data_IF_858334786724
#
_entry.id   IF_858334786724
#
_cell.length_a   1.000
_cell.length_b   1.000
_cell.length_c   1.000
_cell.angle_alpha   90.00
_cell.angle_beta   90.00
_cell.angle_gamma   90.00
#
_symmetry.space_group_name_H-M   'P 1'
#
loop_
_entity.id
_entity.type
_entity.pdbx_description
1 polymer ?
#
# COMPACT_ATOMS: atom_id res chain seq x y z
N UNK A 1 27.37 -7.90 -12.90
CA UNK A 1 28.14 -7.91 -11.47
C UNK A 1 27.97 -6.14 -10.75
N UNK A 2 28.42 -6.68 -9.60
CA UNK A 2 28.06 -5.91 -8.47
C UNK A 2 28.88 -4.83 -8.74
N UNK A 3 28.27 -3.19 -8.86
CA UNK A 3 28.92 -2.27 -8.75
C UNK A 3 29.37 -1.94 -7.18
N UNK A 4 30.84 -1.42 -7.15
CA UNK A 4 31.76 -1.65 -5.56
C UNK A 4 30.51 -0.77 -4.91
N UNK A 5 30.65 -0.29 -3.99
CA UNK A 5 30.51 0.57 -2.81
C UNK A 5 30.21 1.82 -2.84
N UNK A 6 28.79 2.43 -2.72
CA UNK A 6 28.26 3.52 -2.99
C UNK A 6 29.17 4.50 -2.71
N UNK A 7 29.98 4.49 -1.52
CA UNK A 7 30.93 5.47 -1.16
C UNK A 7 32.07 5.86 -2.44
N UNK A 8 32.24 5.64 -3.46
CA UNK A 8 33.30 5.15 -4.78
C UNK A 8 32.34 6.08 -5.77
N UNK A 9 31.14 5.82 -5.80
CA UNK A 9 30.16 5.96 -7.05
C UNK A 9 29.87 7.85 -6.60
N UNK A 10 29.86 7.84 -5.37
CA UNK A 10 29.56 9.51 -4.88
C UNK A 10 30.85 10.26 -5.36
N UNK A 11 32.20 9.71 -5.12
CA UNK A 11 33.41 10.47 -5.37
C UNK A 11 33.45 11.15 -7.20
N UNK A 12 33.06 9.81 -7.84
CA UNK A 12 33.21 10.40 -9.43
C UNK A 12 31.74 11.25 -9.67
N UNK A 13 31.04 11.70 -9.19
CA UNK A 13 29.85 12.52 -9.80
C UNK A 13 28.84 12.30 -10.60
N UNK A 14 28.61 11.19 -10.71
CA UNK A 14 27.77 10.05 -11.02
C UNK A 14 26.49 10.18 -10.45
N UNK A 15 26.28 11.06 -9.12
CA UNK A 15 24.96 10.97 -8.58
C UNK A 15 25.14 12.26 -7.92
N UNK A 16 23.71 12.89 -8.56
CA UNK A 16 23.21 14.26 -7.91
C UNK A 16 23.62 14.29 -6.25
N UNK A 17 24.05 14.55 -5.54
CA UNK A 17 23.53 14.68 -3.95
C UNK A 17 22.28 15.28 -3.21
N UNK A 18 20.91 14.68 -3.45
CA UNK A 18 20.05 15.29 -3.79
C UNK A 18 19.81 15.20 -2.17
N UNK A 19 20.05 16.49 -2.22
CA UNK A 19 19.19 17.00 -0.57
C UNK A 19 17.86 16.15 0.03
N UNK A 20 17.74 15.28 1.19
CA UNK A 20 16.36 15.10 1.17
C UNK A 20 14.94 16.04 1.32
N UNK A 21 15.86 17.39 1.62
CA UNK A 21 15.17 18.42 1.55
C UNK A 21 14.53 18.86 0.53
N UNK A 22 15.64 18.43 -0.82
CA UNK A 22 15.31 18.76 -2.50
C UNK A 22 14.47 18.11 -2.99
N UNK A 23 14.78 17.08 -2.83
CA UNK A 23 13.82 15.65 -2.88
C UNK A 23 12.27 15.95 -2.48
N UNK A 24 12.48 16.12 -1.24
CA UNK A 24 11.20 16.21 -0.56
C UNK A 24 10.51 17.62 -1.23
N UNK A 25 11.04 18.44 -1.11
CA UNK A 25 10.19 19.55 -2.24
C UNK A 25 10.29 19.66 -3.68
N UNK A 26 10.81 18.70 -4.07
CA UNK A 26 10.81 18.01 -5.64
C UNK A 26 9.55 17.58 -5.82
N UNK A 27 9.63 15.96 -4.90
CA UNK A 27 8.04 15.91 -4.40
C UNK A 27 6.89 15.88 -4.39
N UNK A 28 6.97 17.36 -3.32
CA UNK A 28 5.98 17.90 -2.96
C UNK A 28 5.36 19.27 -3.74
N UNK A 29 5.97 19.15 -5.18
CA UNK A 29 5.51 20.48 -6.04
C UNK A 29 4.95 19.54 -6.73
N UNK A 30 5.58 18.22 -6.92
CA UNK A 30 4.54 17.67 -8.60
C UNK A 30 3.28 16.97 -8.02
N UNK A 31 2.56 17.36 -8.82
CA UNK A 31 1.18 16.83 -8.75
C UNK A 31 1.07 14.90 -9.11
N UNK A 32 1.38 14.13 -9.83
CA UNK A 32 1.34 13.05 -9.73
C UNK A 32 1.35 12.41 -8.64
N UNK A 33 2.58 12.76 -7.15
CA UNK A 33 2.78 12.78 -5.92
C UNK A 33 1.59 12.89 -4.96
N UNK A 34 0.96 13.57 -5.31
CA UNK A 34 -0.24 14.07 -4.49
C UNK A 34 -1.47 13.13 -5.11
N UNK A 35 -1.37 12.85 -6.50
CA UNK A 35 -2.36 11.77 -6.89
C UNK A 35 -2.47 10.34 -6.08
N UNK A 36 -0.79 10.28 -6.19
CA UNK A 36 -0.19 8.54 -5.23
C UNK A 36 -1.12 8.92 -3.62
N UNK A 37 -0.50 10.12 -3.42
CA UNK A 37 -0.76 10.76 -1.91
C UNK A 37 -2.01 9.91 -1.22
N UNK A 38 -3.42 11.29 -2.12
CA UNK A 38 -4.50 11.22 -2.21
C UNK A 38 -4.96 9.41 -2.18
N UNK A 39 -4.57 9.10 -2.90
CA UNK A 39 -4.67 7.18 -3.36
C UNK A 39 -4.28 6.44 -1.78
N UNK A 40 -3.05 6.14 -1.62
CA UNK A 40 -2.73 5.81 -0.49
C UNK A 40 -3.64 6.02 0.91
N UNK A 41 -3.77 7.40 0.79
CA UNK A 41 -4.69 7.99 2.07
C UNK A 41 -6.05 7.20 2.14
N UNK A 42 -6.72 7.30 1.16
CA UNK A 42 -7.91 6.45 1.04
C UNK A 42 -7.82 5.06 1.27
N UNK A 43 -7.33 3.85 0.47
CA UNK A 43 -7.01 2.96 1.26
C UNK A 43 -6.84 2.68 1.99
N UNK A 44 -5.47 3.61 2.34
CA UNK A 44 -4.99 3.23 4.48
C UNK A 44 -6.00 3.59 5.11
N UNK A 45 -6.89 4.51 4.90
CA UNK A 45 -7.68 5.06 5.82
C UNK A 45 -9.10 4.21 6.15
N UNK A 46 -9.62 3.62 4.90
CA UNK A 46 -10.64 2.78 5.07
C UNK A 46 -10.19 1.05 5.80
N UNK A 47 -8.74 0.79 5.50
CA UNK A 47 -7.92 -0.25 6.52
C UNK A 47 -7.83 -0.41 8.29
N UNK A 48 -7.77 0.81 8.50
CA UNK A 48 -7.44 1.66 9.20
C UNK A 48 -8.86 1.78 10.44
N UNK A 49 -10.09 2.27 9.60
CA UNK A 49 -11.29 2.00 10.31
C UNK A 49 -11.66 1.03 10.29
N UNK A 50 -11.29 0.17 9.69
CA UNK A 50 -12.24 -1.50 9.47
C UNK A 50 -11.41 -2.46 10.33
N UNK A 51 -9.74 -1.79 10.73
CA UNK A 51 -9.49 -3.06 11.66
C UNK A 51 -9.45 -2.35 13.42
N UNK A 52 -10.14 -1.09 13.37
CA UNK A 52 -10.14 -0.42 14.92
C UNK A 52 -11.70 -0.62 15.15
N UNK A 53 -12.60 -0.82 14.06
CA UNK A 53 -14.49 -1.06 14.60
C UNK A 53 -14.53 -2.97 14.11
N UNK A 54 -13.44 -3.89 13.72
CA UNK A 54 -13.55 -5.14 13.39
C UNK A 54 -13.55 -5.96 14.83
N UNK A 55 -13.13 -5.76 16.07
CA UNK A 55 -13.31 -6.05 17.20
C UNK A 55 -14.81 -5.99 17.72
N UNK A 56 -15.08 -4.67 17.72
CA UNK A 56 -16.05 -4.29 18.54
C UNK A 56 -17.64 -5.03 17.77
N UNK A 57 -17.54 -5.17 15.66
CA UNK A 57 -17.94 -5.75 14.89
C UNK A 57 -18.69 -7.03 15.42
N UNK A 58 -17.69 -7.48 15.28
CA UNK A 58 -18.01 -9.15 15.43
C UNK A 58 -18.14 -9.52 16.76
N UNK A 59 -18.01 -8.34 17.76
CA UNK A 59 -19.11 -8.97 18.94
C UNK A 59 -19.90 -8.68 19.14
N UNK A 60 -20.56 -7.31 18.83
CA UNK A 60 -21.61 -6.40 18.93
C UNK A 60 -22.68 -7.48 17.79
N UNK A 61 -22.43 -7.44 16.48
CA UNK A 61 -22.86 -7.79 15.47
C UNK A 61 -23.46 -9.45 15.34
N UNK A 62 -22.14 -10.18 15.58
CA UNK A 62 -22.10 -12.01 15.20
C UNK A 62 -22.50 -12.53 16.85
N UNK A 63 -22.15 -11.49 18.40
CA UNK A 63 -22.52 -12.23 19.23
C UNK A 63 -21.33 -13.18 19.87
N UNK A 64 -20.18 -12.79 19.31
CA UNK A 64 -18.99 -13.56 19.43
C UNK A 64 -18.38 -13.45 20.81
N UNK A 65 -17.55 -14.25 21.32
CA UNK A 65 -16.82 -13.75 22.87
C UNK A 65 -15.90 -13.08 22.17
N UNK A 66 -15.47 -12.48 23.25
CA UNK A 66 -14.30 -11.09 23.17
C UNK A 66 -12.97 -12.10 22.69
N UNK A 67 -12.47 -13.21 22.66
CA UNK A 67 -11.25 -14.26 22.64
C UNK A 67 -11.81 -14.22 20.85
N UNK A 68 -12.77 -14.49 20.57
CA UNK A 68 -12.78 -15.14 19.25
C UNK A 68 -12.83 -13.87 18.14
N UNK A 69 -13.69 -13.29 18.86
CA UNK A 69 -13.24 -11.38 18.41
C UNK A 69 -11.95 -10.93 18.09
N UNK A 70 -11.44 -10.70 18.80
CA UNK A 70 -10.22 -10.63 19.15
C UNK A 70 -8.92 -11.60 18.19
N UNK A 71 -8.97 -12.88 18.26
CA UNK A 71 -8.11 -13.87 17.49
C UNK A 71 -8.67 -13.70 16.06
N UNK A 72 -10.13 -13.17 15.43
CA UNK A 72 -10.29 -12.80 13.86
C UNK A 72 -9.69 -11.28 13.41
N UNK A 73 -9.74 -10.43 14.72
CA UNK A 73 -9.37 -9.09 14.80
C UNK A 73 -8.01 -8.85 14.55
N UNK A 74 -6.88 -9.90 15.05
CA UNK A 74 -6.14 -10.34 15.14
C UNK A 74 -5.41 -10.60 13.65
N UNK A 75 -6.38 -11.87 12.81
CA UNK A 75 -5.76 -12.52 11.79
C UNK A 75 -5.99 -11.30 10.71
N UNK A 76 -6.91 -10.36 10.65
CA UNK A 76 -7.03 -9.30 9.94
C UNK A 76 -6.01 -8.46 9.78
N UNK A 77 -5.97 -8.10 10.87
CA UNK A 77 -3.84 -7.14 11.23
C UNK A 77 -2.89 -8.01 10.94
N UNK A 78 -3.01 -9.25 10.78
CA UNK A 78 -2.06 -9.83 10.18
C UNK A 78 -1.99 -10.06 8.59
N UNK A 79 -3.28 -10.03 7.78
CA UNK A 79 -3.27 -10.25 6.38
C UNK A 79 -2.37 -9.16 5.64
N UNK A 80 -2.50 -7.74 6.40
CA UNK A 80 -1.86 -6.42 6.11
C UNK A 80 -0.44 -7.03 5.42
N UNK A 81 0.46 -7.60 6.15
CA UNK A 81 1.56 -8.23 6.11
C UNK A 81 2.03 -9.02 4.82
N UNK A 82 1.02 -9.99 4.75
CA UNK A 82 0.88 -10.74 3.41
C UNK A 82 0.48 -10.18 2.21
N UNK A 83 -0.32 -9.15 2.51
CA UNK A 83 -1.03 -7.91 1.63
C UNK A 83 0.28 -7.30 1.12
N UNK A 84 0.36 -6.86 1.75
CA UNK A 84 1.74 -5.85 1.11
C UNK A 84 2.87 -6.48 0.62
N UNK A 85 3.32 -7.55 0.81
CA UNK A 85 4.78 -8.66 0.12
C UNK A 85 3.68 -9.19 -0.95
N UNK A 86 2.59 -9.96 -1.09
CA UNK A 86 2.10 -9.94 -2.78
C UNK A 86 2.29 -8.79 -3.83
N UNK A 87 1.25 -7.59 -2.77
CA UNK A 87 1.67 -6.48 -3.81
C UNK A 87 2.89 -6.31 -4.35
N UNK A 88 3.43 -6.40 -3.56
CA UNK A 88 4.64 -5.82 -4.15
C UNK A 88 5.63 -6.87 -5.32
N UNK A 89 5.21 -8.30 -5.02
CA UNK A 89 5.41 -9.31 -5.76
C UNK A 89 4.52 -9.52 -7.19
N UNK A 90 3.44 -8.84 -7.40
CA UNK A 90 2.64 -8.26 -8.48
C UNK A 90 3.45 -7.22 -9.28
N UNK A 91 3.70 -6.15 -8.42
CA UNK A 91 3.75 -5.19 -9.19
C UNK A 91 5.48 -5.19 -9.94
N UNK A 92 6.08 -6.02 -9.01
CA UNK A 92 7.58 -6.43 -9.60
C UNK A 92 7.74 -7.28 -10.68
N UNK A 93 6.86 -8.38 -10.93
CA UNK A 93 6.42 -9.12 -11.77
C UNK A 93 6.04 -8.15 -13.27
N UNK A 94 5.34 -7.01 -12.49
CA UNK A 94 4.29 -6.34 -14.24
C UNK A 94 5.40 -5.31 -14.49
N UNK A 95 6.53 -5.07 -13.09
CA UNK A 95 7.18 -3.99 -13.77
C UNK A 95 8.57 -4.68 -14.60
N UNK A 96 8.84 -5.84 -14.62
CA UNK A 96 9.47 -6.80 -15.40
C UNK A 96 9.04 -6.82 -16.89
N UNK A 97 7.82 -6.95 -17.12
CA UNK A 97 7.30 -7.10 -18.25
C UNK A 97 7.05 -5.67 -18.93
N UNK A 98 6.51 -5.08 -18.37
CA UNK A 98 6.39 -3.70 -18.92
C UNK A 98 6.82 -2.23 -18.58
N UNK A 99 7.80 -2.39 -17.83
CA UNK A 99 8.41 -1.25 -16.79
C UNK A 99 7.51 -0.46 -16.25
N UNK A 100 7.74 0.62 -16.01
CA UNK A 100 7.03 1.69 -14.66
C UNK A 100 5.52 1.11 -15.01
N UNK A 101 5.11 1.70 -16.47
CA UNK A 101 3.46 1.41 -16.95
C UNK A 101 3.11 0.29 -16.27
N UNK A 102 3.85 -0.72 -15.77
CA UNK A 102 3.31 -1.71 -15.52
C UNK A 102 2.90 -1.64 -14.39
N UNK A 103 3.97 -1.22 -13.52
CA UNK A 103 3.32 -0.92 -11.83
C UNK A 103 2.35 0.08 -11.77
N UNK A 104 2.01 1.18 -12.52
CA UNK A 104 0.90 1.93 -12.23
C UNK A 104 -0.51 1.26 -12.34
N UNK A 105 -0.97 0.55 -13.84
CA UNK A 105 -1.51 -0.57 -14.01
C UNK A 105 -2.17 -1.86 -13.15
N UNK A 106 -0.57 -1.96 -12.36
CA UNK A 106 -0.80 -2.91 -11.20
C UNK A 106 -1.77 -2.28 -9.89
N UNK A 107 -1.30 -1.16 -9.57
CA UNK A 107 -1.54 -0.91 -8.93
C UNK A 107 -3.17 -0.04 -9.34
N UNK A 108 -3.64 0.75 -10.32
CA UNK A 108 -5.31 1.04 -10.59
C UNK A 108 -6.29 -0.22 -10.79
N UNK A 109 -5.75 -1.55 -11.16
CA UNK A 109 -6.43 -2.77 -11.24
C UNK A 109 -6.20 -3.29 -9.89
N UNK A 110 -5.55 -3.43 -8.90
CA UNK A 110 -6.29 -3.35 -7.42
C UNK A 110 -6.50 -2.42 -6.39
N UNK A 111 -6.98 -1.28 -7.09
CA UNK A 111 -7.84 -0.34 -6.49
C UNK A 111 -8.86 -0.35 -6.97
N UNK A 112 -9.51 -0.37 -8.40
CA UNK A 112 -10.35 -0.78 -9.02
C UNK A 112 -11.40 -1.90 -8.85
N UNK A 113 -10.27 -3.05 -8.07
CA UNK A 113 -11.16 -4.31 -7.92
C UNK A 113 -11.36 -4.23 -6.21
N UNK A 114 -10.58 -3.57 -5.34
CA UNK A 114 -10.78 -2.91 -3.93
C UNK A 114 -12.35 -1.99 -3.89
N UNK A 115 -12.17 -0.93 -4.83
CA UNK A 115 -13.63 -0.39 -4.85
C UNK A 115 -14.90 -1.52 -5.30
N UNK A 116 -14.89 -1.71 -6.51
CA UNK A 116 -15.82 -2.76 -6.64
C UNK A 116 -16.20 -4.30 -5.33
N UNK A 117 -14.94 -4.03 -4.93
CA UNK A 117 -15.86 -5.16 -3.78
C UNK A 117 -16.72 -4.66 -2.30
N UNK A 118 -15.82 -2.97 -2.33
CA UNK A 118 -16.52 -2.44 -1.48
C UNK A 118 -18.03 -2.17 -1.98
N UNK A 119 -18.55 -1.32 -2.80
CA UNK A 119 -19.52 -1.67 -3.72
C UNK A 119 -20.25 -2.70 -3.56
N UNK A 120 -19.93 -3.86 -3.74
CA UNK A 120 -20.53 -5.15 -3.56
C UNK A 120 -20.93 -5.25 -2.66
N UNK A 121 -20.04 -5.11 -1.30
CA UNK A 121 -20.53 -5.51 0.07
C UNK A 121 -21.66 -4.28 0.42
N UNK A 122 -21.63 -2.84 0.11
CA UNK A 122 -22.26 -2.20 0.42
C UNK A 122 -24.16 -2.46 -0.24
N UNK A 123 -23.74 -2.97 -1.38
CA UNK A 123 -25.40 -3.78 -1.80
C UNK A 123 -25.47 -5.12 -0.93
N UNK A 124 -24.88 -5.91 -0.45
CA UNK A 124 -25.24 -7.46 -0.17
C UNK A 124 -26.01 -7.04 1.32
N UNK A 125 -27.32 -6.78 0.64
CA UNK A 125 -28.15 -6.33 2.25
C UNK A 125 -28.44 -7.92 2.94
#
# INVERSE_FOLDING_TARGET
APKGNYSDLKKHGNMPEVSAAASFRSGAINFNTWVLFIQYACCFGVELTMNNAAALYFKDEFGQSTESAAAIASIFGWMNLFARGLGGYFSDMANTKMGMRGRLWTQTIFLACEGALVLIFANSN
#
